data_IF_265975251766
#
_entry.id   IF_265975251766
#
_cell.length_a   1.000
_cell.length_b   1.000
_cell.length_c   1.000
_cell.angle_alpha   90.00
_cell.angle_beta   90.00
_cell.angle_gamma   90.00
#
_symmetry.space_group_name_H-M   'P 1'
#
loop_
_entity.id
_entity.type
_entity.pdbx_description
1 polymer ?
#
# COMPACT_ATOMS: atom_id res chain seq x y z
N UNK A 1 23.34 -9.15 -10.05
CA UNK A 1 21.97 -7.93 -10.27
C UNK A 1 20.31 -9.12 -10.14
N UNK A 2 19.73 -8.28 -9.24
CA UNK A 2 18.49 -9.13 -8.52
C UNK A 2 18.11 -9.32 -9.62
N UNK A 3 17.46 -10.82 -9.09
CA UNK A 3 16.46 -11.22 -10.22
C UNK A 3 15.16 -10.66 -10.29
N UNK A 4 15.19 -10.06 -9.64
CA UNK A 4 13.31 -8.84 -9.63
C UNK A 4 13.49 -7.91 -11.04
N UNK A 5 14.44 -7.69 -11.54
CA UNK A 5 14.85 -6.76 -12.67
C UNK A 5 14.02 -7.03 -14.21
N UNK A 6 13.63 -8.58 -14.24
CA UNK A 6 13.35 -9.10 -15.64
C UNK A 6 11.85 -9.07 -15.27
N UNK A 7 11.42 -9.38 -14.09
CA UNK A 7 10.20 -9.49 -13.99
C UNK A 7 9.14 -8.35 -14.24
N UNK A 8 9.72 -6.78 -13.71
CA UNK A 8 9.41 -5.88 -13.73
C UNK A 8 9.47 -5.33 -15.53
N UNK A 9 10.46 -5.49 -16.01
CA UNK A 9 10.74 -4.94 -17.42
C UNK A 9 9.49 -5.88 -17.99
N UNK A 10 8.71 -6.99 -18.15
CA UNK A 10 7.72 -7.94 -18.38
C UNK A 10 6.52 -7.39 -17.81
N UNK A 11 6.52 -6.53 -17.39
CA UNK A 11 5.01 -6.18 -16.41
C UNK A 11 4.65 -4.69 -17.44
N UNK A 12 6.15 -3.81 -17.55
CA UNK A 12 6.60 -2.93 -18.14
C UNK A 12 5.76 -2.64 -19.99
N UNK A 13 6.27 -3.82 -20.39
CA UNK A 13 6.37 -3.94 -21.76
C UNK A 13 5.02 -4.20 -22.26
N UNK A 14 4.03 -5.45 -20.99
CA UNK A 14 2.97 -5.52 -21.44
C UNK A 14 1.86 -4.13 -21.38
N UNK A 15 2.36 -3.58 -20.46
CA UNK A 15 1.75 -2.08 -20.46
C UNK A 15 1.73 -1.43 -21.29
N UNK A 16 3.04 -0.89 -22.41
CA UNK A 16 3.35 -0.52 -23.03
C UNK A 16 2.73 -0.97 -24.65
N UNK A 17 2.11 -2.31 -24.78
CA UNK A 17 2.06 -2.94 -25.54
C UNK A 17 0.17 -2.73 -25.72
N UNK A 18 0.04 -2.82 -24.42
CA UNK A 18 -1.88 -2.94 -24.09
C UNK A 18 -2.69 -1.61 -24.08
N UNK A 19 -1.66 -0.52 -23.51
CA UNK A 19 -2.58 0.62 -22.55
C UNK A 19 -1.90 1.98 -23.47
N UNK A 20 -0.29 1.95 -24.28
CA UNK A 20 0.32 2.77 -24.33
C UNK A 20 1.22 3.57 -23.80
N UNK A 21 2.31 4.56 -24.16
CA UNK A 21 3.45 5.15 -23.22
C UNK A 21 2.87 6.36 -22.40
N UNK A 22 1.83 6.79 -22.57
CA UNK A 22 1.39 7.54 -21.11
C UNK A 22 0.91 6.79 -19.84
N UNK A 23 0.29 5.70 -20.07
CA UNK A 23 -0.24 4.74 -19.05
C UNK A 23 0.90 4.04 -18.19
N UNK A 24 2.00 4.03 -19.21
CA UNK A 24 3.62 3.38 -18.81
C UNK A 24 3.93 4.36 -18.08
N UNK A 25 4.07 5.63 -18.66
CA UNK A 25 4.42 7.13 -17.60
C UNK A 25 3.98 7.19 -16.46
N UNK A 26 2.81 6.77 -16.49
CA UNK A 26 1.81 7.13 -15.11
C UNK A 26 1.64 5.89 -13.93
N UNK A 27 2.25 4.51 -14.54
CA UNK A 27 2.72 3.41 -13.64
C UNK A 27 4.30 3.57 -13.38
N UNK A 28 5.10 3.80 -13.65
CA UNK A 28 6.50 4.22 -13.72
C UNK A 28 6.33 5.35 -12.16
N UNK A 29 5.73 6.39 -12.70
CA UNK A 29 5.91 7.76 -11.73
C UNK A 29 5.36 7.46 -10.56
N UNK A 30 4.20 6.61 -10.49
CA UNK A 30 3.19 6.44 -9.22
C UNK A 30 3.47 5.33 -8.63
N UNK A 31 4.07 4.67 -9.51
CA UNK A 31 4.24 2.96 -8.04
C UNK A 31 5.67 2.81 -7.86
N UNK A 32 6.59 3.10 -8.94
CA UNK A 32 8.00 2.77 -9.03
C UNK A 32 8.58 4.39 -7.93
N UNK A 33 8.36 5.14 -8.20
CA UNK A 33 8.78 6.75 -7.68
C UNK A 33 8.17 6.41 -5.91
N UNK A 34 7.21 5.76 -5.44
CA UNK A 34 6.74 5.67 -4.07
C UNK A 34 7.89 4.87 -3.64
N UNK A 35 8.27 4.02 -4.16
CA UNK A 35 9.15 2.39 -3.60
C UNK A 35 10.32 2.97 -3.74
N UNK A 36 11.05 3.67 -4.28
CA UNK A 36 12.65 4.44 -4.96
C UNK A 36 12.88 5.23 -3.73
N UNK A 37 11.82 6.31 -3.88
CA UNK A 37 11.89 7.70 -2.33
C UNK A 37 12.20 6.87 -1.04
N UNK A 38 11.25 6.07 -0.69
CA UNK A 38 10.79 5.62 0.45
C UNK A 38 11.90 4.51 1.24
N UNK A 39 12.38 3.24 -0.22
CA UNK A 39 13.56 2.42 -0.15
C UNK A 39 12.22 1.06 -0.05
N UNK A 40 10.96 0.99 0.33
CA UNK A 40 10.41 0.09 0.32
C UNK A 40 10.39 -0.73 -0.91
N UNK A 41 9.48 -1.67 -0.68
CA UNK A 41 9.14 -2.81 -1.39
C UNK A 41 7.80 -3.38 -1.75
N UNK A 42 6.53 -2.50 -2.27
CA UNK A 42 5.05 -2.43 -2.36
C UNK A 42 5.15 -2.83 -3.35
N UNK A 43 5.31 -2.64 -4.56
CA UNK A 43 5.37 -3.19 -5.83
C UNK A 43 5.42 -4.52 -6.02
N UNK A 44 6.10 -5.05 -5.79
CA UNK A 44 6.74 -6.40 -5.86
C UNK A 44 5.81 -7.78 -5.92
N UNK A 45 5.12 -7.78 -6.92
CA UNK A 45 4.18 -9.69 -6.83
C UNK A 45 5.05 -10.36 -6.43
N UNK A 46 4.99 -10.65 -5.59
CA UNK A 46 5.35 -12.23 -4.87
C UNK A 46 4.31 -13.29 -5.13
N UNK A 47 4.87 -14.20 -5.93
CA UNK A 47 4.00 -15.31 -6.13
C UNK A 47 4.05 -16.41 -7.77
N UNK A 48 4.13 -16.93 -7.98
CA UNK A 48 3.91 -17.76 -9.26
C UNK A 48 2.81 -18.37 -9.60
N UNK A 49 2.23 -18.20 -10.36
CA UNK A 49 0.47 -18.09 -10.33
C UNK A 49 -0.29 -19.40 -9.98
N UNK A 50 0.19 -20.13 -9.88
CA UNK A 50 0.10 -21.87 -8.68
C UNK A 50 -0.44 -22.00 -7.70
N UNK A 51 -0.61 -20.78 -6.50
CA UNK A 51 -1.56 -20.61 -5.45
C UNK A 51 -2.45 -19.46 -5.97
N UNK A 52 -3.77 -20.00 -5.09
CA UNK A 52 -4.99 -19.87 -5.48
C UNK A 52 -4.84 -18.11 -4.64
N UNK A 53 -3.63 -17.49 -4.87
CA UNK A 53 -3.61 -16.07 -4.34
C UNK A 53 -4.43 -15.06 -5.14
N UNK A 54 -5.10 -14.20 -4.98
CA UNK A 54 -6.01 -13.57 -5.83
C UNK A 54 -4.85 -12.39 -6.30
N UNK A 55 -4.51 -12.05 -7.62
CA UNK A 55 -3.32 -10.93 -7.52
C UNK A 55 -3.28 -10.33 -7.20
N UNK A 56 -1.98 -9.68 -5.95
CA UNK A 56 -1.73 -8.93 -5.55
C UNK A 56 -1.41 -7.83 -6.14
N UNK A 57 -2.47 -6.57 -5.92
CA UNK A 57 -2.33 -5.61 -7.24
C UNK A 57 -2.46 -4.62 -6.21
N UNK A 58 -1.09 -3.75 -5.82
CA UNK A 58 -1.27 -2.16 -5.02
C UNK A 58 -1.97 -0.98 -5.74
N UNK A 59 -2.65 -0.19 -4.67
CA UNK A 59 -3.30 1.11 -5.67
C UNK A 59 -2.09 1.50 -5.83
N UNK A 60 -2.58 2.96 -6.47
CA UNK A 60 -1.86 3.84 -7.36
C UNK A 60 -1.65 4.91 -5.88
N UNK A 61 -0.33 5.58 -5.77
CA UNK A 61 -0.34 6.42 -4.89
C UNK A 61 -0.80 7.45 -4.91
N UNK A 62 -0.98 8.16 -5.91
CA UNK A 62 -1.99 9.42 -6.20
C UNK A 62 -3.78 9.16 -5.83
N UNK A 63 -4.15 7.78 -6.83
CA UNK A 63 -5.56 7.91 -6.06
C UNK A 63 -5.65 7.76 -4.50
N UNK A 64 -4.71 6.85 -3.70
CA UNK A 64 -4.64 6.87 -2.25
C UNK A 64 -4.56 8.50 -1.65
N UNK A 65 -3.70 8.85 -1.85
CA UNK A 65 -3.58 10.66 -1.74
C UNK A 65 -5.49 11.43 -2.12
N UNK A 66 -5.29 11.09 -3.33
CA UNK A 66 -6.21 12.27 -3.89
C UNK A 66 -7.66 11.27 -3.26
N UNK A 67 -8.11 10.47 -2.95
CA UNK A 67 -9.16 9.92 -1.64
C UNK A 67 -9.08 10.25 -0.21
N UNK A 68 -8.30 10.07 -0.03
CA UNK A 68 -7.93 10.58 1.28
C UNK A 68 -8.26 12.33 1.49
N UNK A 69 -7.56 12.64 0.36
CA UNK A 69 -7.75 14.77 0.59
C UNK A 69 -9.11 15.03 0.36
N UNK A 70 -10.00 14.04 -0.17
CA UNK A 70 -11.41 14.64 -0.92
C UNK A 70 -12.26 14.43 0.17
N UNK A 71 -12.06 13.28 1.03
CA UNK A 71 -12.95 12.81 2.32
C UNK A 71 -13.26 14.41 3.57
N UNK A 72 -12.49 15.47 3.42
CA UNK A 72 -12.69 16.41 4.04
C UNK A 72 -13.25 16.80 5.40
N UNK A 73 -12.45 16.12 6.22
CA UNK A 73 -12.32 15.63 7.50
C UNK A 73 -11.27 16.06 8.24
N UNK A 74 -11.70 16.20 9.86
CA UNK A 74 -10.38 16.20 10.79
C UNK A 74 -10.05 14.84 11.20
N UNK A 75 -8.96 14.52 10.40
CA UNK A 75 -7.68 13.17 9.95
C UNK A 75 -7.64 12.72 11.42
N UNK A 76 -7.36 13.43 12.43
CA UNK A 76 -7.26 13.01 13.73
C UNK A 76 -8.40 12.73 14.61
N UNK A 77 -9.80 12.59 14.31
CA UNK A 77 -10.87 12.20 14.73
C UNK A 77 -10.86 10.94 13.80
N UNK A 78 -10.39 10.13 13.10
CA UNK A 78 -10.92 8.81 12.79
C UNK A 78 -9.62 8.30 12.57
N UNK A 79 -10.11 6.48 12.28
CA UNK A 79 -9.21 5.79 12.07
C UNK A 79 -9.15 5.47 11.22
N UNK A 80 -8.45 5.24 10.11
CA UNK A 80 -7.59 4.83 8.68
C UNK A 80 -7.63 3.10 8.53
N UNK A 81 -8.57 2.24 8.31
CA UNK A 81 -8.32 0.90 7.92
C UNK A 81 -8.20 0.35 6.10
N UNK A 82 -7.61 -0.21 6.39
CA UNK A 82 -6.82 -0.23 5.04
C UNK A 82 -7.33 -2.16 4.87
N UNK A 83 -8.63 -2.67 4.35
CA UNK A 83 -9.26 -4.13 3.86
C UNK A 83 -8.20 -4.31 2.82
N UNK A 84 -7.49 -5.69 3.42
CA UNK A 84 -6.75 -6.45 2.24
C UNK A 84 -5.37 -4.82 2.29
N UNK A 85 -4.85 -5.14 3.29
CA UNK A 85 -3.32 -4.14 3.29
C UNK A 85 -1.81 -4.95 2.49
N UNK A 86 -2.19 -5.96 1.82
CA UNK A 86 -1.37 -6.53 1.24
C UNK A 86 -0.28 -5.56 2.17
N UNK A 87 1.17 -5.45 1.34
CA UNK A 87 2.55 -4.83 1.56
C UNK A 87 2.33 -3.32 2.10
N UNK A 88 1.27 -2.89 2.69
CA UNK A 88 1.17 -1.51 3.43
C UNK A 88 1.46 -0.32 2.53
N UNK A 89 1.17 -0.15 1.44
CA UNK A 89 1.43 1.07 0.73
C UNK A 89 0.15 1.90 1.04
N UNK A 90 -1.28 1.37 1.04
CA UNK A 90 -2.15 2.63 1.76
C UNK A 90 -1.59 3.14 2.73
N UNK A 91 -1.52 2.11 4.05
CA UNK A 91 -1.40 2.64 5.35
C UNK A 91 0.00 3.47 5.47
N UNK A 92 1.27 3.27 4.78
CA UNK A 92 2.23 4.11 4.78
C UNK A 92 1.84 5.66 4.35
N UNK A 93 1.12 5.68 3.08
CA UNK A 93 0.12 6.78 2.49
C UNK A 93 -0.46 7.50 3.68
N UNK A 94 -1.24 6.78 4.17
CA UNK A 94 -2.44 7.58 4.69
C UNK A 94 -1.76 7.60 6.61
N UNK A 95 -0.40 7.12 6.64
CA UNK A 95 0.17 7.88 8.04
C UNK A 95 0.88 9.10 7.90
N UNK A 96 0.83 10.17 6.90
CA UNK A 96 0.88 11.19 6.55
C UNK A 96 -0.07 12.17 6.40
N UNK A 97 -1.39 11.57 7.23
CA UNK A 97 -2.50 12.27 6.82
C UNK A 97 -2.87 12.67 8.59
N UNK A 98 -2.12 12.11 9.56
CA UNK A 98 -2.33 11.99 11.07
C UNK A 98 -3.47 11.50 11.39
N UNK A 99 -4.14 10.39 10.49
CA UNK A 99 -5.06 9.77 11.17
C UNK A 99 -5.11 9.54 12.87
N UNK A 100 -6.11 9.30 13.89
CA UNK A 100 -6.28 8.82 15.11
C UNK A 100 -5.25 7.61 15.69
N UNK A 101 -5.91 6.41 14.50
CA UNK A 101 -5.27 4.83 14.36
C UNK A 101 -5.13 4.84 12.69
N UNK A 102 -3.93 3.83 12.65
CA UNK A 102 -4.10 3.37 11.13
C UNK A 102 -4.16 1.66 11.11
N UNK A 103 -4.96 0.73 10.33
CA UNK A 103 -4.89 -0.64 10.61
C UNK A 103 -4.70 -1.06 9.17
N UNK A 104 -4.10 -1.89 8.85
CA UNK A 104 -4.14 -2.99 7.51
C UNK A 104 -4.69 -4.29 7.89
N UNK A 105 -5.59 -4.69 7.53
CA UNK A 105 -5.87 -6.17 7.73
C UNK A 105 -5.97 -6.59 6.41
N UNK A 106 -4.97 -7.85 6.58
CA UNK A 106 -4.34 -8.89 5.30
C UNK A 106 -4.72 -10.44 5.68
N UNK A 107 -5.30 -10.97 4.72
CA UNK A 107 -5.64 -12.25 5.30
C UNK A 107 -4.00 -13.15 5.52
N UNK A 108 -3.07 -12.96 4.26
CA UNK A 108 -1.83 -13.11 4.57
C UNK A 108 -0.76 -13.34 5.19
N UNK A 109 -0.43 -13.75 5.97
CA UNK A 109 0.97 -13.74 6.95
C UNK A 109 2.19 -13.07 6.30
N UNK A 110 2.67 -13.27 5.08
CA UNK A 110 3.80 -13.24 4.92
C UNK A 110 3.42 -11.96 4.40
N UNK A 111 2.39 -10.94 3.34
CA UNK A 111 2.27 -9.79 3.43
C UNK A 111 2.30 -9.01 4.49
N UNK A 112 1.79 -9.65 5.32
CA UNK A 112 1.46 -8.26 6.95
C UNK A 112 3.04 -8.58 7.00
N UNK A 113 4.29 -9.68 6.86
CA UNK A 113 5.60 -9.36 7.61
C UNK A 113 6.23 -8.56 5.98
N UNK A 114 5.79 -8.73 5.39
CA UNK A 114 6.37 -7.63 4.08
C UNK A 114 5.91 -5.97 4.34
N UNK A 115 4.91 -6.28 5.08
CA UNK A 115 4.51 -4.12 5.42
C UNK A 115 4.93 -4.21 6.61
N UNK A 116 4.69 -5.02 7.37
CA UNK A 116 5.90 -4.59 8.52
C UNK A 116 7.69 -3.72 8.45
N UNK A 117 7.92 -4.59 7.84
CA UNK A 117 9.20 -4.47 7.20
C UNK A 117 9.78 -2.96 5.98
N UNK A 118 8.78 -2.91 5.29
CA UNK A 118 8.37 -1.36 4.85
C UNK A 118 7.63 -0.51 5.69
N UNK A 119 7.03 -0.76 6.85
CA UNK A 119 7.04 0.25 7.77
C UNK A 119 8.41 0.67 8.11
N UNK A 120 9.14 -0.04 9.34
CA UNK A 120 10.22 -0.10 9.28
C UNK A 120 11.10 0.84 8.46
N UNK A 121 11.26 0.76 7.44
CA UNK A 121 11.94 1.06 5.86
C UNK A 121 11.77 2.62 6.23
N UNK A 122 9.88 2.82 5.91
CA UNK A 122 9.23 3.83 5.65
C UNK A 122 9.90 4.55 6.43
N UNK A 123 9.81 4.40 7.92
CA UNK A 123 9.88 5.77 9.02
C UNK A 123 11.29 5.79 9.86
N UNK A 124 12.11 4.95 8.66
CA UNK A 124 13.85 5.41 9.03
C UNK A 124 14.24 6.41 8.58
N UNK A 125 13.79 6.73 7.36
CA UNK A 125 14.02 7.73 6.62
C UNK A 125 13.50 9.34 7.20
N UNK A 126 14.21 9.92 7.11
CA UNK A 126 14.57 11.21 7.77
C UNK A 126 12.92 12.00 7.82
N UNK A 127 12.75 11.79 6.17
CA UNK A 127 11.29 13.04 6.12
C UNK A 127 9.97 12.49 6.24
N UNK A 128 9.95 11.03 6.73
CA UNK A 128 8.77 10.47 7.30
C UNK A 128 8.81 10.10 8.82
N UNK A 129 10.09 10.78 9.40
CA UNK A 129 9.84 10.45 10.98
C UNK A 129 9.07 11.64 11.73
N UNK A 130 8.53 12.77 11.14
CA UNK A 130 7.44 13.33 11.96
C UNK A 130 6.15 12.97 11.52
N UNK A 131 6.26 11.65 10.52
CA UNK A 131 4.35 11.42 10.79
C UNK A 131 4.43 9.70 11.64
N UNK A 132 4.60 9.78 12.34
CA UNK A 132 4.88 8.60 13.26
C UNK A 132 3.43 8.29 14.12
N UNK A 133 2.02 7.94 13.05
CA UNK A 133 1.13 7.53 13.28
C UNK A 133 1.03 6.34 13.74
N UNK A 134 0.85 5.16 14.74
CA UNK A 134 0.91 4.06 15.42
C UNK A 134 0.04 3.05 14.13
N UNK A 135 0.86 2.46 13.01
CA UNK A 135 0.24 1.35 12.19
C UNK A 135 0.49 0.55 12.68
N UNK A 136 -0.99 -0.54 12.67
CA UNK A 136 -1.13 -1.77 13.46
C UNK A 136 -1.61 -2.93 12.08
N UNK A 137 -0.89 -3.65 12.47
CA UNK A 137 -1.41 -4.90 10.82
C UNK A 137 -1.65 -6.09 11.70
N UNK A 138 -3.06 -6.67 11.04
CA UNK A 138 -3.82 -7.58 11.67
C UNK A 138 -4.21 -8.93 10.30
N UNK A 139 -3.35 -9.84 11.08
CA UNK A 139 -3.92 -11.15 10.13
C UNK A 139 -4.89 -11.93 10.21
N UNK A 140 -6.40 -11.40 9.26
CA UNK A 140 -7.49 -11.78 9.64
C UNK A 140 -8.49 -11.62 8.27
N UNK A 141 -9.18 -12.75 7.41
CA UNK A 141 -10.25 -12.15 6.75
C UNK A 141 -10.87 -10.89 6.95
N UNK A 142 -10.90 -10.31 6.06
CA UNK A 142 -11.71 -8.86 5.69
C UNK A 142 -12.75 -8.71 6.15
N UNK A 143 -13.40 -9.94 5.60
CA UNK A 143 -14.48 -10.09 5.80
C UNK A 143 -15.49 -10.96 7.16
N UNK A 144 -14.14 -11.20 8.21
CA UNK A 144 -14.24 -11.39 9.43
C UNK A 144 -13.87 -10.87 10.32
N UNK A 145 -13.62 -8.99 10.12
CA UNK A 145 -12.86 -8.49 10.28
C UNK A 145 -14.19 -7.16 10.89
N UNK A 146 -14.30 -7.50 12.59
CA UNK A 146 -15.42 -6.16 12.99
C UNK A 146 -14.61 -5.43 13.90
N UNK A 147 -14.97 -3.96 13.97
CA UNK A 147 -14.28 -3.05 14.54
C UNK A 147 -15.38 -2.23 15.30
N UNK A 148 -15.26 -2.33 16.38
CA UNK A 148 -16.29 -1.99 17.67
C UNK A 148 -16.17 -0.65 17.88
N UNK A 149 -16.94 0.25 17.12
CA UNK A 149 -17.28 1.20 17.04
C UNK A 149 -16.24 2.38 17.62
N UNK A 150 -16.16 2.95 16.67
CA UNK A 150 -15.24 4.52 16.42
C UNK A 150 -15.38 4.99 15.09
N UNK A 151 -15.12 6.43 15.26
CA UNK A 151 -15.08 6.81 13.35
C UNK A 151 -14.10 6.41 12.66
N UNK A 152 -14.23 5.73 11.91
CA UNK A 152 -13.63 4.48 10.78
C UNK A 152 -13.94 5.39 9.66
N UNK A 153 -12.73 5.29 8.92
CA UNK A 153 -12.70 5.46 7.13
C UNK A 153 -12.25 4.18 6.85
N UNK A 154 -12.79 3.31 5.42
CA UNK A 154 -12.44 2.14 5.07
C UNK A 154 -11.96 2.10 3.66
N UNK A 155 -10.90 1.83 3.75
CA UNK A 155 -10.30 1.96 2.23
C UNK A 155 -9.75 0.46 1.61
N UNK A 156 -10.60 0.04 0.32
CA UNK A 156 -10.88 -1.25 0.07
C UNK A 156 -10.32 -0.88 -1.29
N UNK A 157 -9.50 -1.37 -1.94
CA UNK A 157 -9.06 -1.56 -3.84
C UNK A 157 -8.85 -2.66 -4.14
#
# INVERSE_FOLDING_TARGET
MPENSNLYFKSYLKILKNRGISSLFDEIKDNLLFDLINGTSTQIREGKSTDNYKHYSPAYSSLIVESIRNLNIKYKNYNFIDLGSGKGKATLIASKFRFKKIIGVELYKKLINAAKENQKIFFSKKWNKTYRCKIEYICSDAEKYSIKIDKNIYFMF
#
